data_IF_401034215630
#
_entry.id   IF_401034215630
#
_cell.length_a   1.000
_cell.length_b   1.000
_cell.length_c   1.000
_cell.angle_alpha   90.00
_cell.angle_beta   90.00
_cell.angle_gamma   90.00
#
_symmetry.space_group_name_H-M   'P 1'
#
loop_
_entity.id
_entity.type
_entity.pdbx_description
1 polymer ?
#
# COMPACT_ATOMS: atom_id res chain seq x y z
N UNK A 1 -6.76 -0.91 -20.46
CA UNK A 1 -8.12 -2.05 -19.91
C UNK A 1 -8.32 -2.76 -18.99
N UNK A 2 -9.47 -2.39 -18.19
CA UNK A 2 -9.54 -2.88 -16.99
C UNK A 2 -9.99 -4.39 -16.87
N UNK A 3 -9.35 -5.36 -16.26
CA UNK A 3 -8.86 -7.07 -16.21
C UNK A 3 -9.96 -7.26 -15.10
N UNK A 4 -10.10 -8.37 -15.19
CA UNK A 4 -11.21 -8.93 -13.58
C UNK A 4 -10.60 -10.16 -13.34
N UNK A 5 -10.20 -10.52 -12.33
CA UNK A 5 -9.89 -11.88 -11.65
C UNK A 5 -10.88 -12.35 -10.94
N UNK A 6 -11.43 -13.90 -11.48
CA UNK A 6 -12.03 -14.16 -10.22
C UNK A 6 -11.36 -15.12 -8.92
N UNK A 7 -12.04 -14.48 -8.13
CA UNK A 7 -11.17 -14.83 -6.75
C UNK A 7 -12.41 -15.06 -5.65
N UNK A 8 -12.12 -16.30 -4.50
CA UNK A 8 -13.29 -17.15 -3.85
C UNK A 8 -13.98 -15.40 -3.33
N UNK A 9 -15.52 -15.83 -3.48
CA UNK A 9 -16.56 -14.86 -2.68
C UNK A 9 -16.60 -13.37 -3.99
N UNK A 10 -15.39 -13.62 -5.25
CA UNK A 10 -15.64 -12.17 -6.05
C UNK A 10 -15.15 -12.11 -7.26
N UNK A 11 -14.41 -10.34 -6.99
CA UNK A 11 -13.36 -10.10 -8.56
C UNK A 11 -12.48 -9.89 -7.65
N UNK A 12 -11.05 -9.01 -8.24
CA UNK A 12 -10.19 -8.38 -8.44
C UNK A 12 -9.58 -7.59 -9.27
N UNK A 13 -10.22 -6.12 -9.35
CA UNK A 13 -9.96 -5.33 -10.68
C UNK A 13 -8.41 -5.13 -10.75
N UNK A 14 -8.37 -5.17 -12.07
CA UNK A 14 -6.40 -4.48 -11.99
C UNK A 14 -6.90 -4.36 -13.70
N UNK A 15 -5.26 -3.26 -13.74
CA UNK A 15 -4.59 -3.18 -15.06
C UNK A 15 -3.37 -3.51 -15.89
N UNK A 16 -2.83 -3.88 -16.87
CA UNK A 16 -1.87 -4.37 -16.82
C UNK A 16 -1.07 -4.04 -18.42
N UNK A 17 0.22 -2.80 -17.36
CA UNK A 17 0.71 -2.23 -19.29
C UNK A 17 1.81 -3.03 -19.11
N UNK A 18 2.77 -2.67 -20.30
CA UNK A 18 4.59 -3.26 -20.62
C UNK A 18 4.07 -4.29 -20.60
N UNK A 19 5.66 -4.58 -20.64
CA UNK A 19 5.98 -6.19 -21.04
C UNK A 19 7.50 -6.78 -20.13
N UNK A 20 7.82 -7.69 -19.77
CA UNK A 20 8.82 -8.22 -18.93
C UNK A 20 8.46 -8.62 -17.39
N UNK A 21 9.90 -8.78 -16.83
CA UNK A 21 9.48 -9.57 -15.34
C UNK A 21 8.01 -8.90 -14.91
N UNK A 22 7.24 -9.41 -14.24
CA UNK A 22 5.96 -9.14 -13.37
C UNK A 22 6.31 -7.99 -12.18
N UNK A 23 5.54 -7.21 -12.32
CA UNK A 23 5.63 -6.04 -10.86
C UNK A 23 4.10 -6.07 -10.67
N UNK A 24 3.65 -6.11 -9.24
CA UNK A 24 2.45 -5.89 -9.02
C UNK A 24 2.56 -4.62 -7.84
N UNK A 25 1.59 -3.59 -8.64
CA UNK A 25 1.45 -2.44 -7.09
C UNK A 25 -0.28 -2.54 -6.81
N UNK A 26 -0.14 -2.44 -5.31
CA UNK A 26 -1.33 -2.31 -4.68
C UNK A 26 -1.33 -1.08 -3.98
N UNK A 27 -2.14 -0.18 -3.42
CA UNK A 27 -2.75 0.83 -2.94
C UNK A 27 -3.30 0.58 -1.75
N UNK A 28 -3.32 1.71 -0.67
CA UNK A 28 -3.66 1.86 0.51
C UNK A 28 -4.92 2.04 0.61
N UNK A 29 -5.31 2.11 1.80
CA UNK A 29 -7.00 2.50 2.08
C UNK A 29 -7.14 2.84 1.92
N UNK A 30 -8.49 3.14 1.19
CA UNK A 30 -9.56 4.26 1.00
C UNK A 30 -9.35 4.90 -0.21
N UNK A 31 -8.51 4.20 -1.44
CA UNK A 31 -8.05 4.16 -2.22
C UNK A 31 -8.13 3.75 -3.99
N UNK A 32 -7.51 3.49 -4.53
CA UNK A 32 -7.64 2.62 -5.98
C UNK A 32 -6.73 2.30 -6.67
N UNK A 33 -6.52 1.51 -8.09
CA UNK A 33 -5.25 1.21 -9.08
C UNK A 33 -5.18 3.02 -9.42
N UNK A 34 -6.02 3.70 -9.69
CA UNK A 34 -5.14 4.73 -10.44
C UNK A 34 -4.29 5.64 -9.21
N UNK A 35 -4.05 4.97 -8.05
CA UNK A 35 -3.17 5.40 -7.11
C UNK A 35 -1.46 5.64 -7.69
N UNK A 36 -1.37 4.69 -8.51
CA UNK A 36 -0.16 4.57 -9.65
C UNK A 36 -0.05 5.09 -11.13
N UNK A 37 -1.17 5.63 -11.08
CA UNK A 37 -1.43 6.63 -12.51
C UNK A 37 0.16 7.29 -13.16
N UNK A 38 1.16 7.51 -12.41
CA UNK A 38 2.38 8.33 -12.66
C UNK A 38 3.25 7.25 -12.73
N UNK A 39 3.38 6.33 -11.45
CA UNK A 39 4.36 5.34 -11.26
C UNK A 39 4.45 4.19 -12.29
N UNK A 40 3.33 3.61 -12.47
CA UNK A 40 3.12 2.84 -13.22
C UNK A 40 3.48 2.62 -14.85
N UNK A 41 3.55 4.12 -15.37
CA UNK A 41 3.53 4.05 -17.07
C UNK A 41 5.61 3.99 -16.66
N UNK A 42 6.40 4.89 -15.63
CA UNK A 42 7.13 4.35 -15.93
C UNK A 42 8.01 3.41 -15.43
N UNK A 43 7.93 2.55 -14.55
CA UNK A 43 8.06 1.35 -14.39
C UNK A 43 7.87 0.30 -16.01
N UNK A 44 6.66 0.54 -16.45
CA UNK A 44 6.54 0.03 -17.96
C UNK A 44 7.34 -0.01 -19.04
N UNK A 45 7.77 1.70 -19.02
CA UNK A 45 8.84 1.93 -19.71
C UNK A 45 9.93 1.58 -19.36
N UNK A 46 10.29 1.33 -18.32
CA UNK A 46 11.95 0.41 -18.11
C UNK A 46 11.75 -0.64 -17.91
N UNK A 47 10.48 -1.23 -18.69
CA UNK A 47 10.78 -2.72 -19.03
C UNK A 47 10.40 -4.06 -18.18
N UNK A 48 9.49 -3.53 -17.51
CA UNK A 48 8.73 -3.93 -16.55
C UNK A 48 6.80 -4.48 -17.42
N UNK A 49 6.43 -5.31 -16.73
CA UNK A 49 4.99 -5.98 -17.03
C UNK A 49 4.70 -5.49 -15.58
N UNK A 50 3.58 -4.33 -15.49
CA UNK A 50 3.17 -3.98 -14.39
C UNK A 50 1.31 -3.70 -14.34
N UNK A 51 0.93 -4.29 -12.72
CA UNK A 51 -0.12 -4.56 -12.77
C UNK A 51 -1.24 -3.83 -11.80
N UNK A 52 -1.52 -3.22 -11.69
CA UNK A 52 -1.92 -2.13 -10.85
C UNK A 52 -3.38 -2.57 -10.25
N UNK A 53 -3.37 -3.12 -9.29
CA UNK A 53 -4.93 -3.80 -8.50
C UNK A 53 -5.85 -3.07 -7.40
N UNK A 54 -6.79 -3.29 -7.76
CA UNK A 54 -7.96 -2.38 -6.43
C UNK A 54 -8.24 -3.91 -5.46
N UNK A 55 -7.93 -3.02 -3.95
CA UNK A 55 -8.21 -3.79 -3.25
C UNK A 55 -9.74 -4.72 -3.18
N UNK A 56 -9.71 -5.62 -2.46
CA UNK A 56 -10.98 -6.28 -2.14
C UNK A 56 -12.14 -4.71 -1.54
N UNK A 57 -12.91 -4.99 -1.92
CA UNK A 57 -14.28 -3.59 -1.21
C UNK A 57 -13.64 -2.16 -1.92
N UNK A 58 -12.40 -1.87 -2.75
CA UNK A 58 -11.73 -0.97 -3.17
C UNK A 58 -12.72 -0.89 -4.95
N UNK A 59 -11.99 0.46 -5.48
CA UNK A 59 -11.97 1.03 -6.44
C UNK A 59 -13.58 -0.06 -7.74
N UNK A 60 -12.77 -1.03 -8.28
CA UNK A 60 -14.04 -1.68 -9.09
C UNK A 60 -14.03 -3.31 -8.77
N UNK A 61 -13.43 -3.53 -7.57
CA UNK A 61 -12.94 -4.82 -6.79
C UNK A 61 -14.30 -5.75 -5.96
N UNK A 62 -14.50 -6.52 -5.47
CA UNK A 62 -16.46 -6.98 -5.63
C UNK A 62 -16.48 -6.36 -3.71
N UNK A 63 -17.13 -5.94 -3.80
CA UNK A 63 -17.19 -5.87 -2.08
C UNK A 63 -18.12 -7.05 -1.37
N UNK A 64 -18.13 -6.83 0.15
CA UNK A 64 -18.49 -8.00 0.93
C UNK A 64 -17.84 -9.38 0.86
N UNK A 65 -17.05 -9.72 0.42
CA UNK A 65 -15.89 -10.99 0.61
C UNK A 65 -15.65 -11.14 1.73
N UNK A 66 -15.99 -12.34 2.28
CA UNK A 66 -15.15 -13.19 4.13
C UNK A 66 -14.17 -12.88 3.78
N UNK A 67 -13.24 -12.43 4.73
CA UNK A 67 -11.76 -12.78 5.17
C UNK A 67 -11.48 -14.13 5.75
N UNK A 68 -10.67 -14.38 4.70
CA UNK A 68 -9.65 -15.53 5.55
C UNK A 68 -9.25 -16.01 6.52
N UNK A 69 -9.55 -15.15 7.11
CA UNK A 69 -8.86 -15.06 8.83
C UNK A 69 -10.08 -15.60 9.68
N UNK A 70 -11.04 -15.35 8.71
CA UNK A 70 -12.64 -15.65 9.37
C UNK A 70 -12.99 -14.25 10.14
N UNK A 71 -12.43 -13.42 10.06
CA UNK A 71 -12.93 -11.79 10.66
C UNK A 71 -14.14 -11.65 9.44
N UNK A 72 -15.31 -11.45 10.38
CA UNK A 72 -16.01 -11.44 9.40
C UNK A 72 -16.48 -9.74 9.35
N UNK A 73 -15.84 -8.86 9.26
CA UNK A 73 -16.22 -7.29 9.11
C UNK A 73 -15.01 -6.99 9.52
N UNK A 74 -13.70 -7.24 8.83
CA UNK A 74 -12.39 -6.70 8.31
C UNK A 74 -11.75 -6.93 7.18
N UNK A 75 -11.26 -6.44 6.60
CA UNK A 75 -10.11 -6.57 5.18
C UNK A 75 -8.51 -6.27 5.93
N UNK A 76 -8.39 -7.48 6.11
CA UNK A 76 -6.76 -7.76 6.92
C UNK A 76 -5.41 -7.71 5.84
N UNK A 77 -4.22 -7.26 6.17
CA UNK A 77 -3.27 -8.33 5.57
C UNK A 77 -3.04 -9.63 4.90
N UNK A 78 -3.88 -10.57 5.61
CA UNK A 78 -3.68 -11.69 4.80
C UNK A 78 -4.75 -12.04 3.45
N UNK A 79 -5.90 -11.20 3.96
CA UNK A 79 -7.26 -11.09 2.82
C UNK A 79 -6.41 -10.60 1.71
N UNK A 80 -5.45 -9.45 1.95
CA UNK A 80 -5.14 -8.68 0.37
C UNK A 80 -3.88 -9.13 0.05
N UNK A 81 -3.03 -10.24 0.99
CA UNK A 81 -2.14 -11.07 0.35
C UNK A 81 -2.42 -12.20 -0.24
N UNK A 82 -3.25 -12.91 -0.11
CA UNK A 82 -4.45 -13.91 -0.46
C UNK A 82 -4.81 -13.44 -2.10
N UNK A 83 -5.45 -11.94 -2.12
CA UNK A 83 -5.79 -11.79 -3.57
C UNK A 83 -4.39 -11.67 -4.39
N UNK A 84 -3.25 -10.75 -3.52
CA UNK A 84 -2.26 -10.43 -4.50
C UNK A 84 -1.31 -11.74 -5.27
N UNK A 85 -1.07 -12.71 -4.17
CA UNK A 85 -1.07 -14.09 -4.61
C UNK A 85 -1.61 -14.63 -5.56
N UNK A 86 -3.11 -14.57 -5.77
CA UNK A 86 -3.96 -15.46 -6.48
C UNK A 86 -3.77 -14.52 -8.31
N UNK A 87 -3.34 -13.69 -8.18
CA UNK A 87 -3.61 -12.07 -9.04
C UNK A 87 -2.08 -12.81 -10.25
N UNK A 88 -0.71 -13.07 -8.70
CA UNK A 88 0.85 -13.39 -9.28
C UNK A 88 0.32 -14.39 -9.99
N UNK A 89 0.05 -15.39 -9.25
CA UNK A 89 -1.01 -16.94 -10.15
C UNK A 89 -1.27 -16.70 -11.80
N UNK A 90 -2.80 -15.88 -11.28
CA UNK A 90 -2.72 -15.74 -12.76
C UNK A 90 -2.20 -15.36 -14.07
N UNK A 91 -1.03 -14.15 -13.12
CA UNK A 91 -0.40 -13.75 -14.25
C UNK A 91 1.43 -14.39 -14.68
N UNK A 92 0.82 -15.60 -14.27
CA UNK A 92 2.16 -16.55 -14.56
C UNK A 92 3.37 -15.66 -14.07
N UNK A 93 3.48 -15.57 -12.80
CA UNK A 93 4.68 -14.95 -11.63
C UNK A 93 5.74 -15.94 -11.80
N UNK A 94 7.10 -15.55 -10.65
CA UNK A 94 6.66 -14.64 -9.88
C UNK A 94 6.74 -13.25 -10.06
N UNK A 95 6.83 -12.21 -8.96
CA UNK A 95 6.64 -11.08 -9.47
C UNK A 95 7.04 -10.17 -7.94
N UNK A 96 7.68 -8.99 -8.07
CA UNK A 96 8.04 -8.36 -7.50
C UNK A 96 6.97 -7.75 -6.44
N UNK A 97 5.88 -7.28 -5.25
CA UNK A 97 5.02 -6.32 -5.09
C UNK A 97 5.63 -5.09 -4.42
N UNK A 98 4.81 -4.43 -4.83
CA UNK A 98 4.93 -2.87 -4.68
C UNK A 98 3.79 -2.66 -3.75
N UNK A 99 3.83 -2.11 -2.54
CA UNK A 99 2.76 -2.21 -1.38
C UNK A 99 2.66 -0.55 -0.93
N UNK A 100 1.67 -0.27 -0.63
CA UNK A 100 1.14 1.20 0.04
C UNK A 100 0.29 1.21 0.73
N UNK A 101 1.18 1.69 2.10
CA UNK A 101 0.28 1.62 3.37
C UNK A 101 0.34 0.15 4.00
N UNK A 102 -0.91 -0.42 4.15
CA UNK A 102 -1.71 -1.60 4.02
C UNK A 102 -1.04 -2.89 3.86
N UNK A 103 -1.26 -2.23 2.08
CA UNK A 103 -0.30 -3.46 1.12
C UNK A 103 0.80 -3.41 1.14
N UNK A 104 1.86 -2.59 2.05
CA UNK A 104 3.06 -3.16 2.38
C UNK A 104 3.36 -4.35 3.64
N UNK A 105 2.44 -4.17 4.29
CA UNK A 105 2.39 -5.03 5.15
C UNK A 105 1.28 -6.49 5.21
N UNK A 106 0.38 -6.27 3.60
CA UNK A 106 0.35 -7.56 2.80
C UNK A 106 1.50 -8.23 2.03
N UNK A 107 2.19 -7.24 1.28
CA UNK A 107 3.25 -7.47 0.84
C UNK A 107 3.98 -8.82 1.34
N UNK A 108 4.75 -8.20 2.12
CA UNK A 108 5.61 -9.10 3.63
C UNK A 108 4.75 -10.29 4.25
N UNK A 109 3.35 -10.22 4.18
CA UNK A 109 2.79 -11.78 4.74
C UNK A 109 2.59 -12.42 3.39
N UNK A 110 2.59 -12.12 1.69
CA UNK A 110 2.54 -12.40 0.97
C UNK A 110 4.18 -13.19 0.78
N UNK A 111 5.47 -12.57 0.76
CA UNK A 111 6.64 -12.78 0.74
C UNK A 111 6.69 -13.99 1.36
N UNK A 112 6.32 -14.18 2.74
CA UNK A 112 6.46 -15.31 3.94
C UNK A 112 5.36 -16.55 3.14
N UNK A 113 4.47 -16.16 2.98
CA UNK A 113 3.16 -17.38 2.19
C UNK A 113 3.99 -17.86 1.05
N UNK A 114 4.44 -17.63 0.15
CA UNK A 114 4.61 -18.24 -0.41
C UNK A 114 6.28 -17.23 -1.70
N UNK A 115 7.43 -17.78 -1.13
CA UNK A 115 8.34 -17.37 -1.55
C UNK A 115 9.21 -17.86 -2.69
N UNK A 116 8.31 -18.57 -3.61
CA UNK A 116 8.70 -18.59 -4.78
C UNK A 116 7.87 -17.85 -5.58
N UNK A 117 6.85 -17.21 -5.53
CA UNK A 117 6.09 -16.60 -6.03
C UNK A 117 6.52 -15.13 -5.67
N UNK A 118 7.15 -14.57 -4.66
CA UNK A 118 7.64 -13.65 -4.68
C UNK A 118 8.87 -13.22 -4.14
N UNK A 119 9.10 -12.47 -5.29
CA UNK A 119 10.42 -12.55 -5.82
C UNK A 119 11.73 -11.28 -4.81
N UNK A 120 10.72 -10.46 -4.54
CA UNK A 120 11.20 -9.55 -3.56
C UNK A 120 10.18 -8.60 -3.52
N UNK A 121 10.22 -7.52 -2.46
CA UNK A 121 8.95 -6.63 -1.74
C UNK A 121 9.63 -5.24 -1.78
N UNK A 122 9.06 -4.58 -2.51
CA UNK A 122 8.70 -2.74 -1.89
C UNK A 122 7.74 -1.87 -1.26
N UNK A 123 7.95 -1.13 -0.06
CA UNK A 123 6.98 -1.22 0.90
C UNK A 123 6.93 0.46 0.57
N UNK A 124 5.82 0.96 0.56
CA UNK A 124 5.90 2.67 0.09
C UNK A 124 5.01 3.10 1.72
N UNK A 125 5.41 4.03 2.35
CA UNK A 125 5.01 4.17 4.03
C UNK A 125 3.81 2.80 4.27
N UNK A 126 4.64 1.94 4.62
CA UNK A 126 3.81 1.23 4.74
C UNK A 126 3.74 0.82 6.77
N UNK A 127 2.18 0.22 6.80
CA UNK A 127 1.92 -0.19 7.78
C UNK A 127 2.22 -1.48 8.42
N UNK A 128 3.34 -1.88 8.07
CA UNK A 128 4.28 -3.33 8.73
C UNK A 128 4.55 -4.10 10.33
N UNK A 129 4.11 -2.93 11.34
CA UNK A 129 4.31 -3.29 12.64
C UNK A 129 3.14 -2.66 13.38
N UNK A 130 3.09 -3.04 14.84
CA UNK A 130 2.23 -2.15 16.03
C UNK A 130 3.24 -1.22 16.16
N UNK A 131 1.96 -0.10 15.73
CA UNK A 131 2.22 1.69 15.94
C UNK A 131 1.87 1.40 17.35
N UNK A 132 3.08 2.62 18.05
CA UNK A 132 2.80 3.35 19.27
C UNK A 132 2.76 4.14 19.13
N UNK A 133 1.35 4.88 20.28
CA UNK A 133 1.48 6.73 20.03
C UNK A 133 2.50 7.34 20.76
N UNK A 134 3.04 7.76 19.90
CA UNK A 134 4.36 8.91 20.03
C UNK A 134 3.74 10.02 20.63
N UNK A 135 3.27 10.33 22.68
CA UNK A 135 2.97 11.55 22.96
C UNK A 135 3.36 12.89 22.76
N UNK A 136 4.99 12.72 22.56
CA UNK A 136 5.82 13.52 22.36
C UNK A 136 6.02 14.08 20.99
N UNK A 137 5.67 13.22 20.36
CA UNK A 137 5.61 13.77 18.94
C UNK A 137 4.24 14.53 18.27
N UNK A 138 2.85 13.81 19.06
CA UNK A 138 1.54 14.15 19.06
C UNK A 138 1.69 15.61 19.60
N UNK A 139 1.92 16.24 20.29
CA UNK A 139 1.95 17.61 20.73
C UNK A 139 3.07 18.14 19.89
N UNK A 140 4.56 17.89 19.55
CA UNK A 140 4.95 18.77 19.00
C UNK A 140 4.94 18.76 17.72
N UNK A 141 4.52 17.65 16.76
CA UNK A 141 4.53 17.75 15.41
C UNK A 141 3.29 17.79 14.75
N UNK A 142 2.83 19.04 14.36
CA UNK A 142 1.96 19.31 14.03
C UNK A 142 0.86 18.27 12.43
N UNK A 143 1.93 17.64 11.76
CA UNK A 143 1.62 17.04 10.72
C UNK A 143 0.73 15.40 11.34
N UNK A 144 1.64 15.09 12.30
CA UNK A 144 1.59 13.92 13.16
C UNK A 144 0.31 13.81 13.86
N UNK A 145 0.31 14.99 14.60
CA UNK A 145 -1.25 15.54 15.40
C UNK A 145 -2.24 15.69 14.22
N UNK A 146 -2.62 16.21 13.23
CA UNK A 146 -3.40 16.28 12.94
C UNK A 146 -3.27 15.08 11.48
N UNK A 147 -2.72 14.26 11.23
CA UNK A 147 -3.08 12.73 10.63
C UNK A 147 -3.69 12.08 11.33
N UNK A 148 -3.47 11.86 12.97
CA UNK A 148 -4.13 10.67 14.22
C UNK A 148 -5.30 11.59 14.19
N UNK A 149 -5.54 12.62 14.39
CA UNK A 149 -6.83 13.10 15.06
C UNK A 149 -7.64 12.54 14.12
N UNK A 150 -7.23 13.05 12.39
CA UNK A 150 -8.45 12.64 11.25
C UNK A 150 -8.33 11.65 11.26
N UNK A 151 -7.50 10.64 11.24
CA UNK A 151 -7.71 9.32 11.27
C UNK A 151 -8.65 8.46 12.54
N UNK A 152 -8.47 8.82 13.87
CA UNK A 152 -9.54 8.89 15.04
C UNK A 152 -10.83 9.47 14.22
N UNK A 153 -10.77 10.42 13.99
CA UNK A 153 -12.14 10.87 13.81
C UNK A 153 -13.16 10.09 12.64
N UNK A 154 -12.14 9.35 11.92
CA UNK A 154 -12.98 9.05 10.78
C UNK A 154 -13.34 7.54 11.59
N UNK A 155 -12.69 7.17 12.21
CA UNK A 155 -12.88 5.73 13.05
C UNK A 155 -14.53 5.91 13.86
N UNK A 156 -14.32 6.70 14.34
CA UNK A 156 -15.62 7.06 15.71
C UNK A 156 -16.74 7.30 14.90
N UNK A 157 -16.69 8.82 13.82
CA UNK A 157 -17.85 9.25 13.22
C UNK A 157 -18.18 8.49 11.64
N UNK A 158 -17.07 8.18 11.17
CA UNK A 158 -17.50 7.00 10.10
C UNK A 158 -18.15 8.29 9.17
N UNK A 159 -17.11 9.07 8.54
CA UNK A 159 -17.90 10.40 8.12
C UNK A 159 -16.42 10.61 7.11
N UNK A 160 -16.39 10.71 6.01
CA UNK A 160 -15.62 10.86 4.64
C UNK A 160 -15.13 12.11 4.77
N UNK A 161 -15.34 13.47 5.34
CA UNK A 161 -14.94 14.66 5.34
C UNK A 161 -14.10 14.32 6.30
N UNK A 162 -13.59 13.38 7.33
CA UNK A 162 -12.32 13.19 7.96
C UNK A 162 -11.12 12.91 7.10
N UNK A 163 -11.35 11.69 6.60
CA UNK A 163 -10.73 11.16 5.25
C UNK A 163 -10.18 12.22 4.68
N UNK A 164 -11.18 13.13 4.08
CA UNK A 164 -10.18 13.81 3.09
C UNK A 164 -9.38 15.26 3.73
N UNK A 165 -9.74 15.38 4.93
CA UNK A 165 -8.68 16.07 6.03
C UNK A 165 -7.62 15.75 6.10
N UNK A 166 -7.60 13.82 6.14
CA UNK A 166 -6.52 13.22 6.32
C UNK A 166 -5.49 13.55 4.97
N UNK A 167 -6.27 13.21 4.16
CA UNK A 167 -5.61 13.28 2.63
C UNK A 167 -4.92 14.83 2.16
N UNK A 168 -5.76 15.60 2.62
CA UNK A 168 -4.79 16.83 2.77
C UNK A 168 -3.55 17.01 3.40
N UNK A 169 -3.44 16.60 4.48
CA UNK A 169 -2.44 16.14 5.48
C UNK A 169 -0.99 15.34 4.74
N UNK A 170 -1.85 14.04 4.20
CA UNK A 170 -1.22 12.87 3.24
C UNK A 170 -0.30 13.61 2.13
N UNK A 171 -0.97 14.60 1.95
CA UNK A 171 -0.43 15.39 0.36
C UNK A 171 0.58 16.67 1.10
N UNK A 172 1.49 16.70 1.46
CA UNK A 172 2.23 17.79 1.65
C UNK A 172 2.65 18.70 0.31
N UNK A 173 2.93 18.13 -0.83
CA UNK A 173 3.05 18.86 -2.24
C UNK A 173 1.63 17.79 -2.76
N UNK A 174 1.32 18.48 -3.76
CA UNK A 174 0.06 18.21 -4.44
C UNK A 174 0.33 17.69 -5.78
N UNK A 175 -0.11 16.68 -6.52
CA UNK A 175 0.09 16.69 -7.65
C UNK A 175 -0.69 17.44 -8.27
N UNK A 176 -0.51 18.02 -10.17
CA UNK A 176 -1.59 18.35 -10.23
C UNK A 176 -2.45 18.48 -11.02
N UNK A 177 -2.69 17.14 -10.81
CA UNK A 177 -3.94 16.40 -11.20
C UNK A 177 -5.08 16.09 -9.58
N UNK A 178 -4.30 16.88 -8.65
CA UNK A 178 -4.79 16.19 -7.30
C UNK A 178 -6.37 16.80 -6.86
N UNK A 179 -6.98 17.54 -7.31
CA UNK A 179 -8.40 18.12 -7.02
C UNK A 179 -9.32 17.29 -7.79
N UNK A 180 -9.00 16.71 -9.29
CA UNK A 180 -9.66 15.87 -10.45
C UNK A 180 -9.61 14.47 -9.49
N UNK A 181 -8.23 13.97 -9.11
CA UNK A 181 -7.99 12.88 -8.53
C UNK A 181 -8.82 12.68 -6.90
N UNK A 182 -8.82 13.92 -6.19
CA UNK A 182 -9.85 13.86 -4.92
C UNK A 182 -11.22 13.98 -5.45
N UNK A 183 -11.97 14.10 -6.56
CA UNK A 183 -13.18 14.32 -6.91
C UNK A 183 -13.51 12.80 -7.02
N UNK A 184 -12.97 12.42 -7.98
CA UNK A 184 -12.88 10.65 -8.37
C UNK A 184 -12.49 9.66 -7.35
N UNK A 185 -12.07 10.35 -6.19
CA UNK A 185 -12.08 9.41 -5.21
C UNK A 185 -13.53 9.37 -4.72
N UNK A 186 -13.61 10.72 -4.21
CA UNK A 186 -15.13 11.21 -3.39
C UNK A 186 -16.11 10.57 -3.67
N UNK A 187 -16.07 10.57 -5.35
CA UNK A 187 -17.58 10.01 -6.17
C UNK A 187 -17.35 7.94 -5.70
N UNK A 188 -16.52 7.65 -6.19
CA UNK A 188 -16.47 6.40 -5.54
C UNK A 188 -16.79 6.19 -4.33
N UNK A 189 -16.09 6.72 -3.83
CA UNK A 189 -16.49 6.16 -2.28
C UNK A 189 -17.69 6.76 -1.24
N UNK A 190 -19.04 7.49 -2.31
CA UNK A 190 -19.88 7.60 -2.12
C UNK A 190 -20.91 6.51 -2.64
N UNK A 191 -20.54 5.58 -3.71
CA UNK A 191 -21.09 4.24 -4.13
C UNK A 191 -21.62 3.66 -2.99
N UNK A 192 -22.93 3.05 -3.43
CA UNK A 192 -23.51 2.15 -1.96
C UNK A 192 -22.55 1.16 -1.21
N UNK A 193 -22.22 1.00 -0.29
CA UNK A 193 -21.31 0.34 -0.12
C UNK A 193 -19.85 0.55 0.50
N UNK A 194 -19.29 1.16 -0.58
CA UNK A 194 -18.09 1.47 -0.72
C UNK A 194 -17.20 2.15 0.69
N UNK A 195 -17.66 3.09 1.31
CA UNK A 195 -17.52 3.59 2.70
C UNK A 195 -17.24 2.28 3.72
N UNK A 196 -18.57 1.53 3.51
CA UNK A 196 -18.08 0.27 4.54
C UNK A 196 -17.38 -0.30 4.60
N UNK A 197 -16.87 -0.61 3.51
CA UNK A 197 -15.68 -1.63 2.70
C UNK A 197 -14.18 -1.00 3.43
N UNK A 198 -14.16 0.49 2.98
CA UNK A 198 -13.31 1.00 3.09
C UNK A 198 -13.00 1.11 4.77
N UNK A 199 -14.13 1.17 5.70
CA UNK A 199 -14.04 1.38 6.94
C UNK A 199 -13.55 0.03 7.66
N UNK A 200 -13.65 -1.19 7.33
CA UNK A 200 -13.25 -2.43 7.25
C UNK A 200 -11.75 -2.71 7.07
N UNK A 201 -10.81 -2.29 6.47
CA UNK A 201 -9.13 -1.60 6.66
C UNK A 201 -8.97 -1.55 7.73
N UNK A 202 -9.67 -0.37 8.09
CA UNK A 202 -8.93 0.20 9.75
C UNK A 202 -9.34 -0.99 10.91
N UNK A 203 -9.85 -2.07 10.79
CA UNK A 203 -9.66 -3.21 11.68
C UNK A 203 -8.63 -3.98 11.23
N UNK A 204 -8.31 -3.98 10.08
CA UNK A 204 -6.96 -4.90 10.16
C UNK A 204 -5.73 -4.63 11.11
N UNK A 205 -4.90 -5.40 11.77
CA UNK A 205 -3.93 -5.29 13.29
C UNK A 205 -2.48 -5.48 12.12
N UNK A 206 -1.45 -4.38 12.19
CA UNK A 206 -0.22 -4.49 11.94
C UNK A 206 0.19 -5.51 12.72
N UNK A 207 0.63 -5.48 13.74
CA UNK A 207 0.72 -6.23 15.08
C UNK A 207 1.71 -7.35 14.56
N UNK A 208 0.16 -8.69 13.54
CA UNK A 208 0.01 -9.87 13.08
C UNK A 208 1.32 -9.55 12.30
N UNK A 209 1.47 -8.94 10.98
CA UNK A 209 2.47 -8.51 10.39
C UNK A 209 3.72 -8.44 10.79
N UNK A 210 3.72 -7.69 11.72
CA UNK A 210 5.42 -7.14 12.49
C UNK A 210 5.48 -8.79 12.98
N UNK A 211 5.16 -9.83 13.64
CA UNK A 211 5.62 -11.22 13.84
C UNK A 211 6.06 -11.83 12.88
N UNK A 212 5.54 -11.38 11.72
CA UNK A 212 6.02 -12.00 10.43
C UNK A 212 7.39 -11.49 9.88
N UNK A 213 8.25 -9.97 10.04
CA UNK A 213 9.20 -9.80 9.87
C UNK A 213 10.48 -10.60 10.18
N UNK A 214 10.42 -11.48 10.73
CA UNK A 214 11.88 -12.10 10.89
C UNK A 214 11.88 -13.45 9.69
N UNK A 215 10.72 -13.31 9.15
CA UNK A 215 10.62 -14.94 8.32
C UNK A 215 10.58 -14.66 6.59
N UNK A 216 11.01 -13.41 6.17
CA UNK A 216 11.06 -12.46 4.87
C UNK A 216 12.47 -13.17 4.48
N UNK A 217 12.20 -13.89 3.47
CA UNK A 217 13.46 -14.44 2.84
C UNK A 217 13.66 -13.64 1.30
N UNK A 218 13.25 -12.46 1.13
CA UNK A 218 13.55 -12.26 -0.08
C UNK A 218 13.36 -10.66 0.15
N UNK A 219 14.39 -10.25 -0.87
CA UNK A 219 15.20 -8.74 -1.14
C UNK A 219 14.00 -7.65 -0.42
N UNK A 220 13.90 -6.85 0.02
CA UNK A 220 12.91 -5.76 0.86
C UNK A 220 13.23 -4.67 0.56
N UNK A 221 12.90 -3.96 -0.33
CA UNK A 221 12.81 -2.14 0.12
C UNK A 221 11.68 -1.52 1.02
N UNK A 222 12.26 -0.51 1.91
CA UNK A 222 11.29 0.23 2.76
C UNK A 222 11.31 1.81 1.98
N UNK A 223 10.51 2.19 1.89
CA UNK A 223 10.63 3.77 0.98
C UNK A 223 9.22 4.29 1.95
N UNK A 224 10.42 5.42 2.43
CA UNK A 224 9.48 6.19 3.95
C UNK A 224 9.59 8.19 3.26
N UNK A 225 8.50 8.77 3.24
CA UNK A 225 8.26 9.57 3.12
C UNK A 225 8.47 10.79 4.52
N UNK A 226 9.64 11.76 4.32
CA UNK A 226 9.60 12.64 5.75
C UNK A 226 8.82 13.32 6.27
N UNK A 227 7.86 13.36 5.48
CA UNK A 227 6.37 14.54 5.63
C UNK A 227 5.40 13.37 6.01
N UNK A 228 5.39 12.20 6.45
CA UNK A 228 3.91 11.77 6.43
C UNK A 228 3.72 11.34 7.75
N UNK A 229 2.35 11.63 7.87
CA UNK A 229 1.67 12.22 9.15
C UNK A 229 1.09 11.09 10.21
N UNK A 230 2.06 9.77 9.60
CA UNK A 230 1.25 8.44 10.04
C UNK A 230 2.19 7.88 11.42
N UNK A 231 3.69 8.98 11.41
CA UNK A 231 4.81 8.09 11.97
C UNK A 231 4.77 10.28 12.59
N UNK A 232 5.33 9.82 13.50
CA UNK A 232 6.48 10.74 14.38
C UNK A 232 7.77 11.07 13.70
N UNK A 233 8.44 10.08 13.51
CA UNK A 233 9.33 9.56 13.04
C UNK A 233 9.59 8.59 11.89
N UNK A 234 9.58 9.42 10.56
CA UNK A 234 9.25 7.70 9.05
C UNK A 234 10.68 7.41 9.40
N UNK A 235 11.34 7.60 9.24
CA UNK A 235 13.18 7.13 9.10
C UNK A 235 13.29 6.16 10.25
N UNK A 236 12.94 6.82 11.07
CA UNK A 236 13.22 5.56 12.32
C UNK A 236 12.41 4.33 12.04
N UNK A 237 11.06 4.64 11.97
CA UNK A 237 10.09 3.66 11.60
C UNK A 237 10.44 2.48 10.90
N UNK A 238 10.80 2.94 9.16
CA UNK A 238 11.61 2.18 8.32
C UNK A 238 12.46 1.60 8.26
N UNK A 239 13.80 1.70 9.60
CA UNK A 239 14.62 1.52 9.80
C UNK A 239 14.27 -0.01 10.68
N UNK A 240 13.25 0.36 12.24
CA UNK A 240 12.69 -0.81 13.16
C UNK A 240 12.31 -1.97 12.08
N UNK A 241 11.55 -1.43 11.24
CA UNK A 241 11.01 -2.46 10.24
C UNK A 241 11.69 -3.39 9.71
N UNK A 242 13.32 -2.47 8.76
CA UNK A 242 14.58 -2.96 8.09
C UNK A 242 14.87 -4.25 9.32
N UNK A 243 15.27 -3.45 10.35
CA UNK A 243 15.72 -4.43 12.00
C UNK A 243 15.13 -5.93 12.43
N UNK A 244 14.39 -5.64 12.24
CA UNK A 244 13.14 -6.68 12.37
C UNK A 244 13.08 -7.55 11.06
N UNK A 245 13.62 -7.62 10.43
CA UNK A 245 13.87 -8.35 8.81
C UNK A 245 15.76 -9.13 9.67
N UNK A 246 15.37 -10.80 8.89
CA UNK A 246 17.31 -11.00 8.56
C UNK A 246 18.12 -10.35 7.95
N UNK A 247 19.36 -9.84 8.56
CA UNK A 247 20.02 -9.06 8.34
C UNK A 247 20.65 -9.40 6.93
N UNK A 248 21.15 -8.56 6.37
CA UNK A 248 20.88 -8.28 4.33
C UNK A 248 19.92 -8.34 3.77
N UNK A 249 18.41 -8.84 4.11
CA UNK A 249 17.00 -8.60 3.66
C UNK A 249 16.56 -7.27 3.25
N UNK A 250 16.97 -6.44 4.09
CA UNK A 250 16.05 -5.45 4.04
C UNK A 250 16.85 -3.91 3.77
N UNK A 251 16.36 -2.87 3.28
CA UNK A 251 16.97 -1.56 2.92
C UNK A 251 16.27 -0.44 3.17
N UNK A 252 16.44 0.80 3.32
CA UNK A 252 15.53 2.01 3.42
C UNK A 252 15.79 3.07 2.94
N UNK A 253 14.85 3.41 2.23
CA UNK A 253 15.02 5.06 1.07
C UNK A 253 14.25 6.07 1.58
N UNK A 254 14.74 7.20 1.74
CA UNK A 254 13.96 8.03 2.12
C UNK A 254 13.47 9.66 1.24
N UNK A 255 12.49 9.71 0.74
CA UNK A 255 12.37 10.42 -0.20
C UNK A 255 11.33 11.87 0.75
N UNK A 256 12.78 12.71 0.48
CA UNK A 256 12.87 14.58 1.26
C UNK A 256 11.41 15.12 0.70
N UNK A 257 10.60 15.75 1.86
CA UNK A 257 9.25 16.29 1.28
C UNK A 257 8.42 15.63 1.26
N UNK A 258 8.56 14.21 1.00
CA UNK A 258 7.70 13.27 0.86
C UNK A 258 6.50 13.33 1.91
N UNK A 259 5.13 12.97 1.45
CA UNK A 259 3.97 12.82 2.65
C UNK A 259 3.72 11.26 2.90
N UNK A 260 2.49 11.07 2.75
CA UNK A 260 1.87 9.27 2.71
C UNK A 260 2.16 8.87 1.36
N UNK A 261 1.55 9.30 0.35
CA UNK A 261 1.46 9.11 -1.37
C UNK A 261 2.57 9.88 -1.47
N UNK A 262 3.99 8.95 -1.87
CA UNK A 262 5.06 9.45 -2.09
C UNK A 262 4.96 9.12 -4.05
N UNK A 263 4.73 7.94 -4.27
CA UNK A 263 4.56 7.44 -5.22
C UNK A 263 3.39 8.46 -6.35
N UNK A 264 2.71 9.03 -6.05
CA UNK A 264 2.26 10.54 -6.55
C UNK A 264 2.72 11.69 -6.21
N UNK A 265 3.41 12.30 -5.24
CA UNK A 265 4.24 13.17 -4.86
C UNK A 265 5.39 13.11 -5.38
N UNK A 266 5.87 12.51 -5.15
CA UNK A 266 7.74 12.42 -6.24
C UNK A 266 7.31 11.21 -7.51
N UNK A 267 6.62 10.68 -7.97
CA UNK A 267 6.81 10.09 -8.82
C UNK A 267 8.35 9.21 -9.59
N UNK A 268 8.79 10.81 -10.12
CA UNK A 268 9.85 10.46 -10.56
C UNK A 268 11.81 9.82 -9.85
N UNK A 269 11.64 10.59 -8.48
CA UNK A 269 12.07 9.90 -7.57
C UNK A 269 11.75 8.55 -6.98
N UNK A 270 10.52 8.34 -6.79
CA UNK A 270 10.04 7.02 -6.22
C UNK A 270 10.53 6.11 -7.57
N UNK A 271 10.34 6.61 -9.05
CA UNK A 271 10.18 5.19 -9.62
C UNK A 271 12.04 5.31 -10.09
N UNK A 272 13.04 6.15 -9.66
CA UNK A 272 14.15 5.75 -9.82
C UNK A 272 14.92 5.05 -8.40
N UNK A 273 14.11 5.07 -7.77
CA UNK A 273 14.01 4.37 -6.52
C UNK A 273 13.73 2.33 -6.61
N UNK A 274 12.34 2.33 -7.27
CA UNK A 274 11.72 1.34 -7.15
C UNK A 274 12.53 0.53 -8.67
N UNK A 275 13.21 1.33 -9.50
CA UNK A 275 13.78 0.86 -11.07
C UNK A 275 14.86 0.95 -10.61
N UNK A 276 15.62 1.27 -9.76
CA UNK A 276 17.45 0.31 -8.83
C UNK A 276 16.79 -0.76 -8.61
N UNK A 277 16.19 -0.64 -7.69
CA UNK A 277 16.47 -2.09 -6.48
C UNK A 277 15.55 -3.03 -7.91
N UNK A 278 14.42 -3.19 -8.68
CA UNK A 278 13.95 -3.85 -9.73
C UNK A 278 15.23 -4.66 -10.58
N UNK A 279 16.56 -3.80 -10.87
CA UNK A 279 17.22 -4.12 -12.06
C UNK A 279 17.72 -5.20 -10.90
N UNK A 280 18.03 -5.19 -9.69
CA UNK A 280 18.51 -6.17 -8.95
C UNK A 280 17.53 -7.80 -8.53
N UNK A 281 16.76 -7.36 -8.69
CA UNK A 281 15.50 -8.02 -7.36
C UNK A 281 14.60 -8.61 -8.58
N UNK A 282 14.35 -8.32 -9.49
CA UNK A 282 12.64 -8.97 -10.40
C UNK A 282 13.60 -10.01 -11.45
N UNK A 283 12.85 -10.76 -11.07
CA UNK A 283 13.23 -12.44 -12.08
C UNK A 283 12.08 -11.98 -13.47
N UNK A 284 12.51 -12.92 -14.68
CA UNK A 284 12.22 -12.94 -15.71
C UNK A 284 11.56 -13.91 -15.81
#
# INVERSE_FOLDING_TARGET
MTEFLGVDGGTIAYDVTGDGPLVILSHGIGDHRQAYRFLAPKLAQAGYRVASADLRGHGESSMGRMSVTGADDAITHPDIAADLLALIRHLGGPAVIVGHSISGGAATIAAVQAPDLVSAVVELNPFTKKQSLNLGGFLRIRRYRRGLSNLIGLQLFKRPGFWFRYLDVAYPTKPADYDAYMAALAAKLREPGRMAEFLKTGKSKPAETGTRLPEVSCPALIVMGTLDPDFADPRAEGDAIVAAMPAGIGTVAVVSGGGHYIHAQSPDEVAALVIGFLKEHARA
#
